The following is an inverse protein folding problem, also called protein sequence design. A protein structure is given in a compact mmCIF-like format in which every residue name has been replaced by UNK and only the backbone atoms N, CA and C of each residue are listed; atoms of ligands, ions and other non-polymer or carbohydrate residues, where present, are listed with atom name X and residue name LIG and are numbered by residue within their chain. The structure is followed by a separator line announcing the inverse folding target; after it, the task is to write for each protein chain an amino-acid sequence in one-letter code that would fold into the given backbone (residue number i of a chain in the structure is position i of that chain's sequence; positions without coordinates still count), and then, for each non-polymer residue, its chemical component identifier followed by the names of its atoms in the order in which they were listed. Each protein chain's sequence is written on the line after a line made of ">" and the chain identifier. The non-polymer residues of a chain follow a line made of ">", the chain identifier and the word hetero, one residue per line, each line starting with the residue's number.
data_IF_818224852605
#
_entry.id   IF_818224852605
#
_cell.length_a   1.000
_cell.length_b   1.000
_cell.length_c   1.000
_cell.angle_alpha   90.00
_cell.angle_beta   90.00
_cell.angle_gamma   90.00
#
_symmetry.space_group_name_H-M   'P 1'
#
loop_
_entity.id
_entity.type
_entity.pdbx_description
1 polymer ?
#
# COMPACT_ATOMS: atom_id res chain seq x y z
N UNK A 1 -24.17 5.80 31.48
CA UNK A 1 -22.99 6.06 30.66
C UNK A 1 -22.74 4.73 29.53
N UNK A 2 -22.40 4.56 28.65
CA UNK A 2 -21.92 3.89 27.58
C UNK A 2 -20.68 3.57 28.41
N UNK A 3 -19.99 1.87 29.12
CA UNK A 3 -19.42 1.33 29.34
C UNK A 3 -18.11 1.52 28.21
N UNK A 4 -17.17 1.83 29.03
CA UNK A 4 -15.98 2.09 28.13
C UNK A 4 -15.44 0.86 27.62
N UNK A 5 -15.35 0.33 26.45
CA UNK A 5 -14.72 -0.79 25.89
C UNK A 5 -13.37 -0.79 25.33
N UNK A 6 -12.85 -0.84 26.78
CA UNK A 6 -11.23 -0.68 27.08
C UNK A 6 -10.40 -1.95 25.55
N UNK A 7 -11.16 -2.80 25.69
CA UNK A 7 -10.55 -3.97 24.23
C UNK A 7 -10.61 -3.31 22.84
N UNK A 8 -11.39 -2.88 22.77
CA UNK A 8 -11.62 -2.01 21.62
C UNK A 8 -10.97 -1.04 21.43
N UNK A 9 -10.67 -0.25 22.56
CA UNK A 9 -9.86 0.70 22.29
C UNK A 9 -8.67 0.34 22.17
N UNK A 10 -8.03 -0.87 22.81
CA UNK A 10 -6.41 -1.40 22.83
C UNK A 10 -6.69 -1.80 21.41
N UNK A 11 -7.26 -2.67 20.95
CA UNK A 11 -7.53 -2.79 19.27
C UNK A 11 -7.56 -1.79 18.17
N UNK A 12 -8.12 -1.39 18.21
CA UNK A 12 -7.94 0.45 17.47
C UNK A 12 -6.68 0.73 17.80
N UNK A 13 -5.88 0.87 18.87
CA UNK A 13 -4.69 1.65 18.52
C UNK A 13 -3.93 0.77 17.91
N UNK A 14 -3.12 -0.38 17.97
CA UNK A 14 -2.26 -1.71 17.51
C UNK A 14 -2.86 -1.78 15.66
N UNK A 15 -3.82 -1.75 15.45
CA UNK A 15 -4.59 -1.51 13.83
C UNK A 15 -4.39 -0.27 13.66
N UNK A 16 -4.47 0.64 14.39
CA UNK A 16 -3.99 2.17 13.69
C UNK A 16 -3.03 2.16 13.58
N UNK A 17 -1.67 1.22 14.16
CA UNK A 17 -0.52 1.27 14.37
C UNK A 17 0.35 0.54 13.23
N UNK A 18 -0.88 -0.90 12.66
CA UNK A 18 -0.24 -1.57 12.04
C UNK A 18 -0.51 -1.14 10.56
N UNK A 19 -2.07 -0.11 10.32
CA UNK A 19 -2.13 0.18 8.99
C UNK A 19 -1.49 1.26 8.47
N UNK A 20 -0.92 2.14 9.45
CA UNK A 20 -0.05 3.14 8.86
C UNK A 20 1.56 2.31 8.83
N UNK A 21 1.82 1.30 9.17
CA UNK A 21 3.21 0.69 8.51
C UNK A 21 3.03 0.15 7.50
N UNK A 22 1.65 -0.94 7.53
CA UNK A 22 1.26 -1.07 6.23
C UNK A 22 1.10 -0.63 4.57
N UNK A 23 0.70 0.72 5.20
CA UNK A 23 0.63 1.87 3.71
C UNK A 23 1.84 2.17 3.90
N UNK A 24 2.34 2.85 4.21
CA UNK A 24 4.39 3.04 4.34
C UNK A 24 4.95 1.51 3.22
N UNK A 25 4.58 0.38 3.69
CA UNK A 25 5.20 -0.70 3.04
C UNK A 25 4.73 -0.66 1.72
N UNK A 26 3.66 -0.50 1.61
CA UNK A 26 2.78 -0.65 0.36
C UNK A 26 2.88 0.32 -0.86
N UNK A 27 3.18 1.64 -0.23
CA UNK A 27 3.74 2.77 -0.87
C UNK A 27 4.91 2.48 -1.39
N UNK A 28 6.31 2.53 -0.56
CA UNK A 28 7.82 2.10 -0.82
C UNK A 28 7.80 1.11 -1.90
N UNK A 29 7.23 0.01 -2.44
CA UNK A 29 6.76 -1.28 -3.44
C UNK A 29 6.51 0.02 -4.83
N UNK A 30 5.40 0.68 -4.57
CA UNK A 30 4.89 1.28 -5.51
C UNK A 30 5.99 1.96 -6.33
N UNK A 31 6.57 2.54 -5.05
CA UNK A 31 7.51 3.60 -5.53
C UNK A 31 8.86 2.88 -6.12
N UNK A 32 9.10 1.79 -6.02
CA UNK A 32 10.13 1.14 -6.30
C UNK A 32 9.40 0.65 -8.17
N UNK A 33 8.61 0.05 -7.98
CA UNK A 33 7.71 0.53 -9.57
C UNK A 33 7.94 1.10 -9.99
N UNK A 34 7.48 2.50 -9.87
CA UNK A 34 7.40 3.61 -10.77
C UNK A 34 9.00 3.89 -11.38
N UNK A 35 9.96 3.91 -10.23
CA UNK A 35 11.21 3.91 -10.84
C UNK A 35 11.89 2.94 -11.61
N UNK A 36 11.32 1.50 -11.45
CA UNK A 36 11.78 0.48 -12.45
C UNK A 36 10.87 0.62 -14.13
N UNK A 37 9.79 1.58 -13.88
CA UNK A 37 9.17 1.55 -15.03
C UNK A 37 9.97 3.19 -15.87
N UNK A 38 9.96 3.81 -14.72
CA UNK A 38 10.44 5.04 -15.95
C UNK A 38 12.20 4.89 -15.90
N UNK A 39 12.63 3.83 -15.55
CA UNK A 39 14.06 3.62 -16.02
C UNK A 39 14.07 2.91 -17.41
N UNK A 40 12.93 1.91 -17.71
CA UNK A 40 13.07 1.78 -19.32
C UNK A 40 12.51 2.32 -20.20
N UNK A 41 11.67 3.60 -19.58
CA UNK A 41 11.72 5.27 -20.95
C UNK A 41 12.81 5.95 -20.95
N UNK A 42 14.17 5.79 -20.20
CA UNK A 42 15.58 6.64 -20.72
C UNK A 42 16.03 5.51 -21.78
N UNK A 43 15.79 4.86 -22.75
CA UNK A 43 16.36 4.24 -23.21
C UNK A 43 15.77 5.18 -24.60
N UNK A 44 17.28 5.46 -25.50
CA UNK A 44 16.60 6.59 -27.03
C UNK A 44 17.50 5.42 -28.11
N UNK A 45 16.18 4.58 -28.72
CA UNK A 45 17.33 3.71 -29.75
C UNK A 45 17.99 4.90 -31.02
N UNK A 46 17.68 6.11 -31.15
CA UNK A 46 18.20 7.18 -32.11
C UNK A 46 19.32 8.04 -31.55
N UNK A 47 20.01 7.34 -30.37
CA UNK A 47 21.46 7.83 -29.98
C UNK A 47 22.61 7.12 -30.47
N UNK A 48 23.66 7.92 -30.46
CA UNK A 48 24.48 7.42 -31.01
C UNK A 48 25.43 7.26 -29.73
N UNK A 49 25.86 6.05 -29.56
CA UNK A 49 25.59 5.00 -29.98
C UNK A 49 23.98 4.45 -29.64
N UNK A 50 23.45 3.87 -29.56
CA UNK A 50 21.92 3.30 -29.98
C UNK A 50 22.01 3.13 -27.75
N UNK A 51 21.36 3.30 -27.63
CA UNK A 51 20.83 2.78 -25.98
C UNK A 51 19.38 2.24 -25.85
N UNK A 52 19.54 1.06 -25.58
CA UNK A 52 18.66 0.01 -24.99
C UNK A 52 18.41 -0.41 -23.68
N UNK A 53 17.29 0.00 -22.88
CA UNK A 53 17.03 -0.55 -21.76
C UNK A 53 16.37 -1.59 -21.01
N UNK A 54 17.15 -2.72 -20.85
CA UNK A 54 16.88 -3.97 -20.60
C UNK A 54 15.72 -4.33 -19.56
N UNK A 55 14.69 -4.62 -20.21
CA UNK A 55 13.06 -5.70 -19.30
C UNK A 55 13.13 -6.25 -18.07
N UNK A 56 13.47 -6.11 -16.99
CA UNK A 56 13.76 -6.97 -16.12
C UNK A 56 12.00 -7.45 -15.59
N UNK A 57 11.59 -8.14 -16.33
CA UNK A 57 9.98 -9.13 -15.85
C UNK A 57 10.13 -9.52 -14.53
N UNK A 58 11.09 -9.93 -14.25
CA UNK A 58 11.09 -10.69 -12.72
C UNK A 58 11.33 -9.76 -11.48
N UNK A 59 11.80 -8.63 -11.47
CA UNK A 59 11.69 -7.74 -10.87
C UNK A 59 10.61 -7.05 -10.69
N UNK A 60 10.12 -6.81 -12.15
CA UNK A 60 8.46 -6.31 -12.03
C UNK A 60 7.82 -6.86 -11.65
N UNK A 61 7.56 -8.35 -12.00
CA UNK A 61 6.18 -9.40 -11.04
C UNK A 61 6.71 -9.41 -9.73
N UNK A 62 7.50 -9.68 -9.09
CA UNK A 62 8.34 -9.39 -7.95
C UNK A 62 7.77 -8.80 -7.00
N UNK A 63 8.08 -7.06 -7.67
CA UNK A 63 7.32 -5.59 -7.27
C UNK A 63 5.76 -5.91 -6.87
N UNK A 64 5.12 -6.43 -8.03
CA UNK A 64 3.79 -6.79 -8.32
C UNK A 64 3.17 -7.18 -7.21
N UNK A 65 3.94 -8.51 -6.66
CA UNK A 65 3.63 -9.29 -5.75
C UNK A 65 3.85 -9.19 -4.26
N UNK A 66 4.34 -8.26 -3.79
CA UNK A 66 4.75 -7.30 -3.08
C UNK A 66 3.84 -6.63 -2.48
N UNK A 67 3.47 -5.35 -3.49
CA UNK A 67 2.68 -4.72 -3.85
C UNK A 67 1.25 -5.68 -3.22
N UNK A 68 0.22 -6.65 -4.04
CA UNK A 68 -0.33 -7.12 -3.78
C UNK A 68 -0.33 -7.91 -2.23
N UNK A 69 0.52 -8.33 -1.71
CA UNK A 69 0.54 -8.41 -0.66
C UNK A 69 0.50 -7.70 0.51
N UNK A 70 0.83 -6.78 0.78
CA UNK A 70 1.10 -5.37 1.73
C UNK A 70 -0.44 -5.05 0.98
N UNK A 71 -0.55 -4.83 0.36
CA UNK A 71 -2.58 -4.06 0.16
C UNK A 71 -3.37 -4.92 0.44
N UNK A 72 -3.28 -6.33 0.90
CA UNK A 72 -4.41 -7.30 1.16
C UNK A 72 -3.72 -7.77 2.84
N UNK A 73 -2.87 -6.94 2.99
CA UNK A 73 -2.45 -7.44 4.45
C UNK A 73 -3.32 -5.59 4.87
N UNK A 74 -3.05 -4.52 4.56
CA UNK A 74 -3.75 -3.27 4.67
C UNK A 74 -5.32 -3.32 4.50
N UNK A 75 -5.72 -3.72 3.73
CA UNK A 75 -7.03 -4.00 3.70
C UNK A 75 -7.59 -5.01 4.90
N UNK A 76 -7.24 -6.15 5.03
CA UNK A 76 -7.25 -6.55 6.41
C UNK A 76 -7.40 -5.85 7.99
N UNK A 77 -6.08 -5.43 7.84
CA UNK A 77 -5.91 -4.77 9.27
C UNK A 77 -7.82 -3.96 8.73
N UNK A 78 -7.68 -2.83 7.97
CA UNK A 78 -8.53 -1.46 7.76
C UNK A 78 -9.97 -2.32 8.01
N UNK A 79 -10.04 -3.22 7.80
CA UNK A 79 -11.65 -4.22 7.90
C UNK A 79 -11.73 -4.43 9.55
N UNK A 80 -10.41 -4.68 9.91
CA UNK A 80 -10.52 -5.44 11.37
C UNK A 80 -10.47 -3.60 12.01
N UNK A 81 -10.02 -3.22 11.80
CA UNK A 81 -10.08 -1.84 12.79
C UNK A 81 -11.29 -1.29 12.43
N UNK A 82 -12.31 -1.16 11.32
CA UNK A 82 -13.32 -0.20 11.23
C UNK A 82 -15.16 -1.61 11.87
N UNK A 83 -14.73 -2.76 12.21
CA UNK A 83 -15.56 -3.37 12.78
C UNK A 83 -15.45 -3.15 14.55
N UNK A 84 -14.30 -2.42 14.90
CA UNK A 84 -14.26 -2.68 16.43
C UNK A 84 -14.25 -0.76 16.59
N UNK A 85 -14.19 -0.12 16.02
CA UNK A 85 -13.88 1.53 15.55
C UNK A 85 -15.47 2.19 16.21
N UNK A 86 -16.25 1.25 16.48
CA UNK A 86 -17.84 1.85 16.53
C UNK A 86 -18.00 1.79 18.07
N UNK A 87 -17.14 0.57 18.52
CA UNK A 87 -16.94 0.04 20.11
C UNK A 87 -16.01 1.19 20.82
N UNK A 88 -14.78 1.27 20.07
CA UNK A 88 -13.95 2.19 20.81
C UNK A 88 -14.51 3.47 20.94
N UNK A 89 -15.09 3.94 19.93
CA UNK A 89 -15.61 5.54 20.03
C UNK A 89 -14.90 6.40 19.05
N UNK A 90 -14.34 5.50 18.47
CA UNK A 90 -13.22 5.84 17.34
C UNK A 90 -14.39 6.02 15.37
N UNK A 91 -13.37 7.17 14.82
CA UNK A 91 -13.51 7.24 13.41
C UNK A 91 -13.07 6.25 12.41
N UNK A 92 -14.42 5.56 11.34
CA UNK A 92 -13.98 4.46 10.66
C UNK A 92 -12.64 5.40 9.81
N UNK A 93 -11.77 4.07 9.36
CA UNK A 93 -10.84 4.39 7.78
C UNK A 93 -11.52 4.87 6.74
N UNK A 94 -11.54 5.87 5.81
CA UNK A 94 -12.51 5.93 5.00
C UNK A 94 -11.33 5.06 3.24
N UNK A 95 -12.00 4.57 2.89
CA UNK A 95 -11.48 3.92 1.49
C UNK A 95 -12.11 5.11 0.62
N UNK A 96 -11.04 4.89 -0.82
CA UNK A 96 -11.57 6.02 -1.87
C UNK A 96 -10.86 5.06 -3.11
N UNK A 97 -11.59 4.83 -4.17
CA UNK A 97 -11.37 4.34 -5.32
C UNK A 97 -10.71 5.55 -5.59
N UNK A 98 -9.53 5.20 -6.68
CA UNK A 98 -8.93 5.84 -7.74
C UNK A 98 -9.92 6.63 -8.66
N UNK A 99 -9.75 7.73 -8.73
CA UNK A 99 -10.17 8.33 -10.23
C UNK A 99 -9.53 7.68 -11.39
N UNK A 100 -10.33 6.89 -12.02
CA UNK A 100 -9.96 6.23 -13.77
C UNK A 100 -9.94 7.13 -14.63
N UNK A 101 -8.78 7.71 -15.47
CA UNK A 101 -9.02 9.01 -16.56
C UNK A 101 -9.14 7.62 -17.96
#
# INVERSE_FOLDING_TARGET
>A
MAELNYEAIGRCKVLGESIRRLDIDRNKYIQELRAEVSRLSKGNSNATPPVIVIFDINLINTLSERIAIADSDLMSAVTEFNNWCQDAGEKPVVLKEPFRT
#
